data_IF_040827329439
#
_entry.id   IF_040827329439
#
_cell.length_a   1.000
_cell.length_b   1.000
_cell.length_c   1.000
_cell.angle_alpha   90.00
_cell.angle_beta   90.00
_cell.angle_gamma   90.00
#
_symmetry.space_group_name_H-M   'P 1'
#
loop_
_entity.id
_entity.type
_entity.pdbx_description
1 polymer ?
#
# COMPACT_ATOMS: atom_id res chain seq x y z
N UNK A 1 7.72 28.69 -4.12
CA UNK A 1 8.23 27.71 -5.48
C UNK A 1 7.17 27.07 -5.96
N UNK A 2 6.26 27.17 -6.81
CA UNK A 2 4.73 25.99 -6.73
C UNK A 2 5.52 24.85 -7.36
N UNK A 3 6.15 23.67 -6.73
CA UNK A 3 5.92 22.35 -7.36
C UNK A 3 4.88 22.18 -7.73
N UNK A 4 4.47 22.88 -9.17
CA UNK A 4 3.13 22.22 -10.04
C UNK A 4 3.71 20.30 -9.82
N UNK A 5 3.12 19.84 -8.90
CA UNK A 5 3.53 18.51 -9.35
C UNK A 5 3.12 17.54 -11.08
N UNK A 6 4.48 17.41 -11.65
CA UNK A 6 4.34 16.65 -12.60
C UNK A 6 3.02 15.25 -13.06
N UNK A 7 1.87 15.81 -13.78
CA UNK A 7 0.84 14.83 -14.17
C UNK A 7 1.88 13.16 -14.34
N UNK A 8 2.72 13.28 -15.06
CA UNK A 8 3.87 12.27 -15.38
C UNK A 8 4.19 11.67 -14.25
N UNK A 9 4.60 12.01 -13.29
CA UNK A 9 5.13 11.89 -11.70
C UNK A 9 4.26 11.10 -10.99
N UNK A 10 2.84 12.01 -10.82
CA UNK A 10 1.75 11.41 -10.24
C UNK A 10 1.28 10.26 -10.86
N UNK A 11 1.36 9.74 -12.16
CA UNK A 11 0.95 8.75 -12.76
C UNK A 11 1.80 7.68 -12.26
N UNK A 12 2.99 7.99 -12.49
CA UNK A 12 4.07 7.01 -11.81
C UNK A 12 4.35 6.46 -10.83
N UNK A 13 3.80 7.49 -9.85
CA UNK A 13 3.52 7.19 -8.64
C UNK A 13 2.78 6.00 -7.67
N UNK A 14 1.63 6.44 -8.91
CA UNK A 14 -0.27 5.83 -8.91
C UNK A 14 0.54 3.89 -8.64
N UNK A 15 1.25 4.41 -10.33
CA UNK A 15 1.86 2.57 -10.80
C UNK A 15 2.95 2.04 -10.17
N UNK A 16 3.33 2.60 -9.51
CA UNK A 16 4.34 2.25 -8.17
C UNK A 16 4.14 1.85 -6.76
N UNK A 17 2.88 2.50 -6.73
CA UNK A 17 1.80 1.76 -5.79
C UNK A 17 1.24 0.69 -5.67
N UNK A 18 0.55 0.46 -7.01
CA UNK A 18 0.22 -0.97 -7.27
C UNK A 18 0.94 -1.84 -7.70
N UNK A 19 2.33 -2.14 -8.11
CA UNK A 19 3.19 -2.93 -8.00
C UNK A 19 3.54 -3.10 -6.63
N UNK A 20 3.80 -2.21 -5.94
CA UNK A 20 3.84 -2.59 -4.51
C UNK A 20 2.73 -3.70 -3.76
N UNK A 21 1.59 -3.00 -3.84
CA UNK A 21 0.30 -3.94 -3.71
C UNK A 21 0.66 -5.26 -4.44
N UNK A 22 1.06 -5.29 -5.49
CA UNK A 22 1.14 -6.93 -6.16
C UNK A 22 2.10 -7.46 -5.63
N UNK A 23 3.54 -6.72 -5.44
CA UNK A 23 4.80 -7.21 -4.57
C UNK A 23 4.16 -7.91 -2.61
N UNK A 24 3.04 -7.57 -2.04
CA UNK A 24 2.51 -7.55 -1.20
C UNK A 24 1.58 -8.95 -0.97
N UNK A 25 1.21 -9.32 -2.00
CA UNK A 25 0.02 -10.44 -2.35
C UNK A 25 -1.02 -10.12 -2.58
N UNK A 26 -1.58 -8.95 -3.19
CA UNK A 26 -2.90 -8.42 -3.74
C UNK A 26 -3.05 -9.23 -4.60
N UNK A 27 -4.76 -9.27 -5.19
CA UNK A 27 -4.94 -9.57 -6.40
C UNK A 27 -5.35 -8.47 -7.24
N UNK A 28 -5.40 -9.01 -8.80
CA UNK A 28 -6.15 -7.44 -9.22
C UNK A 28 -6.99 -6.62 -8.91
N UNK A 29 -7.97 -7.85 -8.62
CA UNK A 29 -9.27 -7.20 -7.98
C UNK A 29 -9.62 -6.48 -6.90
N UNK A 30 -8.49 -6.98 -5.89
CA UNK A 30 -8.15 -6.46 -4.76
C UNK A 30 -7.60 -4.60 -4.50
N UNK A 31 -6.61 -4.57 -5.81
CA UNK A 31 -5.79 -3.80 -6.21
C UNK A 31 -6.61 -2.38 -6.51
N UNK A 32 -7.73 -3.10 -7.86
CA UNK A 32 -8.82 -2.11 -8.11
C UNK A 32 -9.57 -1.73 -7.26
N UNK A 33 -9.67 -2.41 -6.46
CA UNK A 33 -10.87 -2.43 -5.59
C UNK A 33 -10.29 -0.92 -4.38
N UNK A 34 -9.38 -0.89 -3.96
CA UNK A 34 -8.37 -0.06 -3.56
C UNK A 34 -8.20 1.81 -4.44
N UNK A 35 -8.01 1.26 -5.57
CA UNK A 35 -7.61 2.20 -6.47
C UNK A 35 -9.35 2.96 -6.34
N UNK A 36 -10.81 2.21 -6.83
CA UNK A 36 -11.43 3.17 -6.59
C UNK A 36 -11.70 3.80 -5.47
N UNK A 37 -11.56 3.19 -4.01
CA UNK A 37 -11.71 3.59 -2.73
C UNK A 37 -11.09 5.03 -2.79
N UNK A 38 -9.69 4.74 -3.02
CA UNK A 38 -8.52 6.02 -2.94
C UNK A 38 -9.31 7.02 -3.95
N UNK A 39 -9.94 6.99 -5.50
CA UNK A 39 -10.17 7.73 -6.10
C UNK A 39 -11.47 7.89 -6.50
N UNK A 40 -12.67 7.93 -5.27
CA UNK A 40 -13.80 7.64 -5.19
C UNK A 40 -14.72 7.24 -6.56
N UNK A 41 -14.45 6.68 -6.80
CA UNK A 41 -15.04 5.66 -8.20
C UNK A 41 -14.75 6.20 -9.30
N UNK A 42 -14.04 7.73 -9.65
CA UNK A 42 -13.43 8.30 -10.11
C UNK A 42 -11.84 8.31 -11.26
N UNK A 43 -11.70 7.90 -12.43
CA UNK A 43 -10.59 7.82 -13.59
C UNK A 43 -9.63 8.98 -12.65
N UNK A 44 -8.50 8.61 -12.92
CA UNK A 44 -7.88 9.30 -12.53
C UNK A 44 -7.51 10.52 -13.15
N UNK A 45 -7.81 10.40 -14.64
CA UNK A 45 -7.57 11.74 -15.70
C UNK A 45 -8.46 12.50 -15.18
N UNK A 46 -9.49 11.91 -14.29
CA UNK A 46 -10.82 13.75 -13.96
C UNK A 46 -10.09 14.68 -13.44
N UNK A 47 -9.49 14.32 -12.26
CA UNK A 47 -8.43 15.14 -11.32
C UNK A 47 -7.67 16.23 -11.97
N UNK A 48 -7.69 17.37 -11.33
CA UNK A 48 -6.26 18.05 -11.57
C UNK A 48 -5.32 17.60 -10.76
N UNK A 49 -4.31 17.96 -11.10
CA UNK A 49 -2.63 17.59 -10.21
C UNK A 49 -2.53 18.27 -9.59
N UNK A 50 -3.35 19.11 -8.44
CA UNK A 50 -3.89 19.59 -7.16
C UNK A 50 -4.39 19.13 -6.27
N UNK A 51 -5.70 18.38 -6.99
CA UNK A 51 -6.43 17.68 -7.00
C UNK A 51 -6.05 16.06 -6.10
N UNK A 52 -5.08 15.41 -7.61
CA UNK A 52 -4.67 14.13 -7.61
C UNK A 52 -3.84 14.04 -6.84
N UNK A 53 -2.76 14.74 -6.20
CA UNK A 53 -2.02 14.95 -5.42
C UNK A 53 -1.91 14.08 -4.13
N UNK A 54 -2.78 14.67 -3.49
CA UNK A 54 -3.25 14.17 -1.86
C UNK A 54 -4.03 12.74 -1.97
N UNK A 55 -4.52 12.12 -3.35
CA UNK A 55 -4.81 11.12 -3.14
C UNK A 55 -3.87 10.10 -3.42
N UNK A 56 -2.92 10.60 -4.18
CA UNK A 56 -1.64 9.38 -4.36
C UNK A 56 -1.04 9.53 -2.99
N UNK A 57 -1.49 10.70 -2.73
CA UNK A 57 -0.63 10.66 -0.63
C UNK A 57 -1.18 9.62 -0.06
N UNK A 58 -2.35 9.75 0.03
CA UNK A 58 -3.52 8.61 0.53
C UNK A 58 -2.96 6.96 -0.04
N UNK A 59 -3.04 6.92 -1.29
CA UNK A 59 -2.67 5.98 -1.43
C UNK A 59 -1.30 5.07 -1.22
N UNK A 60 -0.33 5.80 -1.06
CA UNK A 60 1.42 5.67 -0.82
C UNK A 60 1.45 5.08 1.04
N UNK A 61 0.28 6.00 1.68
CA UNK A 61 0.22 5.48 2.81
C UNK A 61 -0.30 4.29 3.21
N UNK A 62 -1.24 4.32 2.66
CA UNK A 62 -2.17 2.55 2.69
C UNK A 62 -1.41 1.58 2.41
N UNK A 63 -0.55 2.04 1.45
CA UNK A 63 0.48 0.61 0.57
C UNK A 63 1.14 0.57 1.61
N UNK A 64 1.85 1.68 2.45
CA UNK A 64 3.04 1.69 3.44
C UNK A 64 2.95 1.06 4.86
N UNK A 65 1.41 1.20 5.41
CA UNK A 65 0.71 0.97 6.17
C UNK A 65 1.04 -1.23 5.92
N UNK A 66 -0.14 -1.30 4.50
CA UNK A 66 0.03 -2.30 4.47
C UNK A 66 1.55 -3.15 4.54
N UNK A 67 2.69 -2.74 3.91
CA UNK A 67 3.89 -3.35 4.30
C UNK A 67 4.12 -3.62 6.14
N UNK A 68 4.05 -2.62 6.90
CA UNK A 68 4.46 -2.48 7.85
C UNK A 68 3.07 -4.11 8.55
N UNK A 69 2.09 -3.84 8.46
CA UNK A 69 1.49 -5.06 8.77
C UNK A 69 1.75 -6.34 8.48
N UNK A 70 2.12 -6.56 7.56
CA UNK A 70 2.95 -7.83 6.98
C UNK A 70 3.95 -8.19 7.53
N UNK A 71 5.02 -7.03 7.99
CA UNK A 71 5.81 -7.56 8.20
C UNK A 71 4.98 -7.55 10.11
N UNK A 72 4.91 -7.09 10.08
CA UNK A 72 4.30 -7.57 11.93
C UNK A 72 3.61 -8.80 11.78
N UNK A 73 3.06 -9.29 11.12
CA UNK A 73 2.40 -10.24 10.92
C UNK A 73 3.26 -11.69 10.59
N UNK A 74 3.99 -11.16 10.35
CA UNK A 74 5.17 -12.21 9.94
C UNK A 74 6.81 -12.05 10.58
N UNK A 75 7.20 -10.98 11.05
CA UNK A 75 8.18 -10.89 12.24
C UNK A 75 7.91 -11.99 13.22
N UNK A 76 7.06 -12.97 13.38
CA UNK A 76 6.82 -13.70 14.48
C UNK A 76 6.66 -12.94 15.77
N UNK A 77 5.88 -13.26 16.32
CA UNK A 77 6.06 -13.51 17.92
C UNK A 77 7.10 -13.82 18.95
N UNK A 78 8.32 -14.02 18.46
CA UNK A 78 9.24 -14.03 19.26
C UNK A 78 9.91 -13.64 20.75
N UNK A 79 8.52 -14.55 21.70
CA UNK A 79 8.88 -14.57 22.98
C UNK A 79 7.40 -13.94 23.92
N UNK A 80 6.22 -14.86 23.18
CA UNK A 80 4.95 -14.72 24.09
C UNK A 80 4.91 -16.00 24.04
N UNK A 81 5.55 -17.05 25.10
CA UNK A 81 5.01 -18.20 25.47
C UNK A 81 4.80 -17.92 26.97
N UNK A 82 3.47 -17.98 27.04
CA UNK A 82 2.56 -18.44 28.14
C UNK A 82 1.63 -19.53 27.81
N UNK A 83 1.94 -20.83 27.77
CA UNK A 83 1.05 -22.16 27.86
C UNK A 83 1.44 -22.79 26.45
N UNK A 84 1.85 -23.70 26.77
CA UNK A 84 1.25 -24.93 25.43
C UNK A 84 1.99 -24.99 24.63
N UNK A 85 2.76 -26.22 23.76
CA UNK A 85 3.26 -26.35 22.79
C UNK A 85 3.31 -26.72 21.43
N UNK A 86 3.20 -25.90 20.11
CA UNK A 86 3.84 -26.60 19.05
C UNK A 86 4.53 -25.68 18.47
N UNK A 87 5.72 -25.91 18.71
CA UNK A 87 7.09 -25.26 17.86
C UNK A 87 6.80 -24.92 16.56
N UNK A 88 6.91 -23.67 16.14
CA UNK A 88 7.99 -23.78 14.96
C UNK A 88 9.23 -23.13 15.04
N UNK A 89 10.61 -24.09 14.87
CA UNK A 89 12.00 -24.02 15.12
C UNK A 89 11.98 -22.18 14.12
N UNK A 90 12.58 -21.69 15.33
CA UNK A 90 13.40 -19.82 14.72
C UNK A 90 14.54 -20.71 15.02
N UNK A 91 15.04 -21.21 13.97
CA UNK A 91 16.43 -21.70 13.12
C UNK A 91 17.20 -20.39 12.31
N UNK A 92 17.40 -19.69 12.80
CA UNK A 92 19.19 -19.15 12.25
C UNK A 92 19.81 -18.42 13.16
#
# INVERSE_FOLDING_TARGET
MEMLTDRRELLWRIERAMLSMQALGYSAEQIEMVLRDVFNQQPQGNYSNEDLLPLVENLEKRVHQAKRWILYLNSGTCGLSHGQPKTPSCDM
#
